data_IF_743744879711
#
_entry.id   IF_743744879711
#
_cell.length_a   1.000
_cell.length_b   1.000
_cell.length_c   1.000
_cell.angle_alpha   90.00
_cell.angle_beta   90.00
_cell.angle_gamma   90.00
#
_symmetry.space_group_name_H-M   'P 1'
#
loop_
_entity.id
_entity.type
_entity.pdbx_description
1 polymer ?
#
# COMPACT_ATOMS: atom_id res chain seq x y z
N UNK A 1 -4.83 22.61 -11.32
CA UNK A 1 -3.63 21.25 -11.17
C UNK A 1 -3.98 20.46 -10.01
N UNK A 2 -4.46 19.30 -9.63
CA UNK A 2 -4.99 18.31 -8.58
C UNK A 2 -3.26 17.89 -8.02
N UNK A 3 -3.49 18.22 -6.73
CA UNK A 3 -2.47 18.00 -5.78
C UNK A 3 -2.33 16.91 -5.49
N UNK A 4 -1.43 15.59 -5.83
CA UNK A 4 -0.99 14.66 -5.81
C UNK A 4 -0.34 14.06 -4.30
N UNK A 5 -1.38 13.06 -3.66
CA UNK A 5 -0.98 12.88 -2.31
C UNK A 5 0.22 12.26 -2.03
N UNK A 6 0.26 11.15 -2.91
CA UNK A 6 1.57 9.73 -2.77
C UNK A 6 1.08 9.29 -4.46
N UNK A 7 2.26 8.32 -4.64
CA UNK A 7 2.94 8.01 -5.79
C UNK A 7 2.37 5.94 -5.57
N UNK A 8 2.43 5.89 -4.26
CA UNK A 8 2.48 4.57 -3.40
C UNK A 8 0.88 4.12 -3.13
N UNK A 9 0.59 3.01 -3.88
CA UNK A 9 -1.03 2.28 -3.18
C UNK A 9 -1.01 2.78 -1.44
N UNK A 10 -2.31 2.54 -1.17
CA UNK A 10 -1.80 3.09 0.13
C UNK A 10 -2.08 1.64 1.52
N UNK A 11 -2.20 0.39 0.80
CA UNK A 11 -2.00 -0.70 1.32
C UNK A 11 -0.75 -1.17 1.47
N UNK A 12 0.31 -0.52 0.75
CA UNK A 12 1.56 -0.75 0.47
C UNK A 12 2.21 0.69 0.99
N UNK A 13 1.77 1.80 1.38
CA UNK A 13 2.69 3.02 2.33
C UNK A 13 1.97 3.08 3.81
N UNK A 14 0.90 2.65 4.12
CA UNK A 14 0.55 2.73 5.39
C UNK A 14 -0.02 1.34 5.92
N UNK A 15 -0.67 0.48 4.98
CA UNK A 15 -1.18 -1.14 5.37
C UNK A 15 -0.14 -2.57 5.39
N UNK A 16 -0.66 -3.55 4.94
CA UNK A 16 0.33 -4.28 5.77
C UNK A 16 1.45 -4.83 4.23
N UNK A 17 1.71 -3.69 3.36
CA UNK A 17 2.58 -3.91 2.62
C UNK A 17 4.06 -3.30 3.16
N UNK A 18 3.78 -2.17 4.21
CA UNK A 18 4.38 -1.15 4.79
C UNK A 18 5.92 -2.17 4.95
N UNK A 19 6.15 -2.90 5.72
CA UNK A 19 6.56 -3.45 6.25
C UNK A 19 7.90 -3.71 5.17
N UNK A 20 7.55 -4.53 3.96
CA UNK A 20 8.30 -4.68 3.10
C UNK A 20 9.47 -3.88 2.93
N UNK A 21 9.05 -2.34 2.90
CA UNK A 21 10.04 -1.01 2.44
C UNK A 21 10.11 -0.23 3.39
N UNK A 22 9.81 -0.53 4.64
CA UNK A 22 10.23 0.03 5.93
C UNK A 22 11.88 -0.10 6.52
N UNK A 23 12.12 1.23 6.55
CA UNK A 23 13.61 1.33 6.79
C UNK A 23 13.98 0.36 7.94
N UNK A 24 15.23 -0.45 7.46
CA UNK A 24 15.97 -1.44 8.45
C UNK A 24 16.20 -0.32 9.95
N UNK A 25 16.02 -0.97 11.01
CA UNK A 25 15.81 -0.28 12.12
C UNK A 25 17.79 -0.40 12.45
N UNK A 26 18.94 -0.84 11.71
CA UNK A 26 20.00 -1.08 11.79
C UNK A 26 20.62 -0.16 10.90
N UNK A 27 20.02 0.89 10.15
CA UNK A 27 20.40 1.97 9.33
C UNK A 27 20.54 3.16 10.40
N UNK A 28 19.48 3.18 11.44
CA UNK A 28 19.92 4.45 12.08
C UNK A 28 21.16 4.35 13.15
N UNK A 29 21.30 2.91 13.66
CA UNK A 29 22.70 2.79 14.58
C UNK A 29 24.14 3.40 13.13
N UNK A 30 24.07 3.55 11.86
CA UNK A 30 24.88 4.02 11.50
C UNK A 30 25.21 5.69 11.40
N UNK A 31 24.02 6.27 11.95
CA UNK A 31 23.98 7.85 12.65
C UNK A 31 24.77 8.48 13.70
N UNK A 32 25.11 7.39 14.33
CA UNK A 32 26.03 7.65 15.12
C UNK A 32 27.50 8.17 15.04
N UNK A 33 28.01 9.19 15.84
CA UNK A 33 29.62 9.34 15.57
C UNK A 33 30.52 7.90 15.61
N UNK A 34 30.54 7.63 14.54
CA UNK A 34 31.57 6.21 14.64
C UNK A 34 32.92 6.93 13.87
N UNK A 35 33.88 6.56 14.57
CA UNK A 35 35.32 6.91 14.80
C UNK A 35 36.19 6.28 13.67
N UNK A 36 35.27 5.48 12.86
CA UNK A 36 35.48 4.66 11.22
C UNK A 36 34.75 5.39 10.62
N UNK A 37 35.73 5.51 9.51
CA UNK A 37 34.96 6.46 8.34
C UNK A 37 33.40 5.65 7.65
N UNK A 38 32.37 6.50 7.52
CA UNK A 38 31.34 6.32 7.23
C UNK A 38 31.49 5.41 5.98
N UNK A 39 30.61 4.71 6.20
CA UNK A 39 30.24 3.48 4.81
C UNK A 39 30.28 4.41 3.09
N UNK A 40 31.27 4.51 2.64
CA UNK A 40 31.09 5.59 1.37
C UNK A 40 29.95 5.10 0.60
N UNK A 41 28.59 5.63 0.48
CA UNK A 41 27.17 5.60 -0.27
C UNK A 41 27.81 4.87 -1.87
N UNK A 42 27.89 3.73 -1.74
CA UNK A 42 27.98 2.79 -2.77
C UNK A 42 27.38 3.95 -4.15
N UNK A 43 28.48 4.43 -4.92
CA UNK A 43 28.08 4.64 -5.98
C UNK A 43 27.69 3.61 -7.35
N UNK A 44 26.26 3.22 -7.32
CA UNK A 44 26.08 2.23 -8.33
C UNK A 44 24.39 1.51 -8.50
N UNK A 45 24.28 0.71 -8.97
CA UNK A 45 22.84 0.49 -9.83
C UNK A 45 21.94 0.12 -8.07
N UNK A 46 21.18 0.74 -8.03
CA UNK A 46 20.18 0.37 -6.89
C UNK A 46 19.03 -0.79 -7.25
N UNK A 47 19.51 -2.15 -7.76
CA UNK A 47 18.34 -2.95 -7.82
C UNK A 47 18.47 -3.61 -6.85
N UNK A 48 17.21 -3.40 -5.74
CA UNK A 48 17.25 -3.34 -3.81
C UNK A 48 15.57 -4.22 -4.31
N UNK A 49 15.46 -4.72 -5.56
CA UNK A 49 13.63 -5.16 -5.73
C UNK A 49 14.18 -6.45 -7.13
N UNK A 50 13.94 -7.65 -6.70
CA UNK A 50 13.46 -8.77 -7.14
C UNK A 50 11.71 -8.89 -7.27
N UNK A 51 11.47 -9.83 -8.65
CA UNK A 51 10.12 -10.63 -8.72
C UNK A 51 10.21 -11.63 -9.00
N UNK A 52 8.73 -12.74 -8.83
CA UNK A 52 8.39 -13.94 -9.84
C UNK A 52 6.75 -13.63 -9.66
N UNK A 53 6.38 -13.62 -10.81
CA UNK A 53 4.83 -13.34 -10.59
C UNK A 53 4.31 -12.07 -9.71
N UNK A 54 3.48 -12.44 -8.97
CA UNK A 54 2.87 -11.50 -7.79
C UNK A 54 3.85 -11.34 -6.24
N UNK A 55 4.75 -12.14 -6.32
CA UNK A 55 5.88 -12.63 -5.27
C UNK A 55 6.89 -11.20 -5.79
N UNK A 56 6.92 -10.48 -4.36
CA UNK A 56 8.44 -9.39 -4.38
C UNK A 56 9.91 -9.79 -3.23
N UNK A 57 11.25 -9.34 -3.51
CA UNK A 57 12.27 -9.66 -2.68
C UNK A 57 12.48 -8.45 -2.77
N UNK A 58 12.49 -7.77 -1.14
CA UNK A 58 12.93 -6.28 -1.00
C UNK A 58 14.31 -6.61 -0.43
N UNK A 59 15.41 -6.19 -0.47
CA UNK A 59 16.80 -5.99 0.02
C UNK A 59 16.65 -4.69 1.16
N UNK A 60 16.69 -5.10 2.46
CA UNK A 60 16.93 -4.20 2.98
C UNK A 60 17.99 -4.00 4.07
N UNK A 61 19.13 -3.03 3.70
CA UNK A 61 20.18 -3.61 4.69
C UNK A 61 20.80 -4.71 3.92
N UNK A 62 20.78 -5.44 5.09
CA UNK A 62 20.99 -7.01 5.27
C UNK A 62 20.06 -7.72 5.26
N UNK A 63 18.93 -7.38 5.96
CA UNK A 63 17.86 -8.59 5.88
C UNK A 63 17.25 -8.44 3.92
N UNK A 64 16.78 -9.18 4.03
CA UNK A 64 15.84 -9.29 2.51
C UNK A 64 14.13 -9.99 2.67
N UNK A 65 13.13 -9.36 2.72
CA UNK A 65 12.20 -8.98 3.03
C UNK A 65 11.38 -9.23 1.48
N UNK A 66 10.62 -10.85 2.33
CA UNK A 66 9.25 -11.33 0.73
C UNK A 66 8.20 -10.43 1.24
N UNK A 67 7.06 -10.92 0.32
CA UNK A 67 5.51 -11.06 0.32
C UNK A 67 5.37 -11.40 -1.40
N UNK A 68 4.24 -11.78 -0.84
CA UNK A 68 3.18 -11.69 -2.48
C UNK A 68 2.30 -10.65 -2.41
N UNK A 69 2.20 -10.11 -2.85
CA UNK A 69 1.47 -8.24 -3.58
C UNK A 69 -0.11 -8.50 -3.29
N UNK A 70 -0.85 -9.80 -4.20
CA UNK A 70 -1.71 -9.91 -4.61
C UNK A 70 -2.58 -9.90 -3.00
N UNK A 71 -1.84 -11.16 -2.01
CA UNK A 71 -2.31 -11.41 -0.78
C UNK A 71 -2.70 -9.88 0.15
N UNK A 72 -1.24 -9.33 0.00
CA UNK A 72 -0.93 -7.90 0.70
C UNK A 72 -2.77 -6.69 0.31
N UNK A 73 -2.70 -6.78 -0.77
CA UNK A 73 -3.69 -6.31 -1.37
C UNK A 73 -5.10 -6.74 -1.12
N UNK A 74 -4.83 -7.87 -1.18
CA UNK A 74 -6.42 -8.64 -0.72
C UNK A 74 -6.41 -8.86 1.17
N UNK A 75 -5.67 -8.35 1.73
CA UNK A 75 -5.76 -8.19 3.50
C UNK A 75 -6.27 -6.95 3.21
N UNK A 76 -5.61 -6.16 2.78
CA UNK A 76 -6.22 -4.92 2.72
C UNK A 76 -7.45 -4.09 2.45
N UNK A 77 -7.88 -4.72 1.37
CA UNK A 77 -9.14 -4.86 0.23
C UNK A 77 -10.07 -5.72 2.06
N UNK A 78 -10.23 -6.49 1.99
CA UNK A 78 -11.06 -7.27 3.41
C UNK A 78 -11.01 -6.47 4.57
N UNK A 79 -9.95 -5.61 4.89
CA UNK A 79 -10.31 -5.01 6.51
C UNK A 79 -10.54 -3.24 5.48
N UNK A 80 -10.42 -2.94 4.58
CA UNK A 80 -10.84 -1.64 4.80
C UNK A 80 -11.65 -1.35 3.69
N UNK A 81 -12.20 -2.28 2.68
CA UNK A 81 -13.49 -2.95 1.62
C UNK A 81 -14.53 -2.42 2.15
N UNK A 82 -14.83 -2.54 3.32
CA UNK A 82 -16.27 -2.47 3.67
C UNK A 82 -16.58 -1.08 4.55
N UNK A 83 -15.12 -0.33 3.98
CA UNK A 83 -15.86 1.00 4.73
C UNK A 83 -15.86 1.91 2.95
N UNK A 84 -15.60 1.52 2.42
CA UNK A 84 -15.47 1.99 0.60
C UNK A 84 -16.69 1.46 -0.36
N UNK A 85 -17.50 0.37 0.56
CA UNK A 85 -18.86 -0.17 -0.06
C UNK A 85 -19.77 0.39 0.47
N UNK A 86 -20.03 1.65 1.09
CA UNK A 86 -20.86 2.21 1.74
C UNK A 86 -21.35 3.52 1.20
N UNK A 87 -21.21 3.50 0.18
CA UNK A 87 -21.87 4.95 -1.07
C UNK A 87 -22.80 4.73 -1.56
N UNK A 88 -23.82 4.67 -0.37
CA UNK A 88 -25.55 4.65 -1.26
C UNK A 88 -25.50 4.19 -2.45
N UNK A 89 -26.58 3.14 -2.66
CA UNK A 89 -27.60 2.68 -3.39
C UNK A 89 -28.31 3.70 -3.11
N UNK A 90 -29.13 4.79 -3.38
CA UNK A 90 -30.14 5.57 -3.64
C UNK A 90 -31.37 4.86 -4.55
N UNK A 91 -31.69 4.01 -3.32
CA UNK A 91 -32.95 3.27 -4.08
C UNK A 91 -33.82 4.16 -4.37
N UNK A 92 -33.99 4.50 -5.24
CA UNK A 92 -35.68 5.45 -6.15
C UNK A 92 -36.37 4.98 -5.77
N UNK A 93 -37.42 5.50 -4.68
CA UNK A 93 -38.72 5.26 -4.66
C UNK A 93 -39.52 5.76 -5.25
N UNK A 94 -40.17 5.36 -6.57
CA UNK A 94 -41.28 6.27 -7.50
C UNK A 94 -42.38 5.23 -7.24
N UNK A 95 -43.36 5.85 -6.23
CA UNK A 95 -44.30 5.44 -6.55
C UNK A 95 -45.18 6.64 -7.10
N UNK A 96 -45.76 6.54 -8.17
CA UNK A 96 -46.94 7.15 -8.36
C UNK A 96 -47.95 6.26 -8.68
N UNK A 97 -49.05 6.20 -7.99
CA UNK A 97 -50.51 5.77 -7.89
C UNK A 97 -51.18 6.58 -9.13
N UNK A 98 -51.52 5.91 -10.32
CA UNK A 98 -52.32 6.46 -11.00
C UNK A 98 -53.79 5.77 -10.73
N UNK A 99 -54.98 6.54 -10.54
CA UNK A 99 -56.21 6.11 -10.38
C UNK A 99 -56.67 5.23 -11.78
N UNK A 100 -56.71 4.07 -11.39
CA UNK A 100 -58.10 3.97 -11.81
C UNK A 100 -59.06 3.30 -11.51
N UNK A 101 -60.10 4.60 -12.52
CA UNK A 101 -61.72 5.01 -12.33
C UNK A 101 -61.98 3.58 -12.42
N UNK A 102 -63.26 3.27 -11.46
CA UNK A 102 -64.30 2.26 -11.66
C UNK A 102 -65.40 2.52 -13.01
N UNK A 103 -65.57 1.25 -13.97
CA UNK A 103 -66.58 1.60 -14.75
C UNK A 103 -67.99 2.15 -14.14
#
# INVERSE_FOLDING_TARGET
>A
MPKVKSYTAPWLSHGPGHSLFAPSTDSKALSAPSPYPKKKKTVGPRRTIARRGTEVFVAVGKELRWGDLAYLKEKWSTKYGHRRMGSRVKREESTQTFEDAIP
#
